data_IF_986072475136
#
_entry.id   IF_986072475136
#
_cell.length_a   1.000
_cell.length_b   1.000
_cell.length_c   1.000
_cell.angle_alpha   90.00
_cell.angle_beta   90.00
_cell.angle_gamma   90.00
#
_symmetry.space_group_name_H-M   'P 1'
#
loop_
_entity.id
_entity.type
_entity.pdbx_description
1 polymer ?
#
# COMPACT_ATOMS: atom_id res chain seq x y z
N UNK A 1 10.63 39.46 -19.22
CA UNK A 1 10.02 38.86 -17.97
C UNK A 1 11.10 38.94 -16.79
N UNK A 2 10.74 39.74 -15.90
CA UNK A 2 11.12 39.94 -14.33
C UNK A 2 11.19 38.58 -13.61
N UNK A 3 12.23 38.35 -12.64
CA UNK A 3 12.40 37.31 -11.96
C UNK A 3 11.85 37.09 -10.99
N UNK A 4 10.92 38.49 -10.69
CA UNK A 4 9.87 38.82 -10.27
C UNK A 4 8.35 37.73 -10.43
N UNK A 5 8.21 38.76 -11.58
CA UNK A 5 7.62 38.01 -12.16
C UNK A 5 7.03 36.25 -12.53
N UNK A 6 8.20 35.92 -12.41
CA UNK A 6 8.63 34.24 -13.17
C UNK A 6 8.51 33.83 -11.48
N UNK A 7 8.81 34.41 -9.91
CA UNK A 7 8.12 33.73 -9.16
C UNK A 7 7.34 33.67 -8.89
N UNK A 8 5.95 34.75 -9.29
CA UNK A 8 5.07 34.86 -8.79
C UNK A 8 4.01 33.54 -9.81
N UNK A 9 4.31 33.30 -11.20
CA UNK A 9 3.84 32.27 -11.93
C UNK A 9 3.93 31.31 -11.34
N UNK A 10 5.41 31.01 -10.44
CA UNK A 10 5.32 29.65 -9.65
C UNK A 10 4.76 29.45 -8.65
N UNK A 11 4.47 30.49 -7.84
CA UNK A 11 3.71 30.75 -6.95
C UNK A 11 2.01 30.26 -7.11
N UNK A 12 1.15 31.06 -8.19
CA UNK A 12 0.38 30.66 -8.73
C UNK A 12 0.14 29.19 -9.14
N UNK A 13 1.22 28.56 -9.89
CA UNK A 13 1.02 27.37 -10.11
C UNK A 13 1.28 26.34 -9.00
N UNK A 14 1.58 26.22 -8.20
CA UNK A 14 2.01 26.01 -6.87
C UNK A 14 0.19 25.65 -6.37
N UNK A 15 -0.06 26.66 -5.79
CA UNK A 15 -1.62 27.10 -5.55
C UNK A 15 -2.41 26.08 -5.95
N UNK A 16 -2.28 26.13 -7.39
CA UNK A 16 -3.56 25.86 -8.37
C UNK A 16 -3.01 24.05 -8.15
N UNK A 17 -2.21 23.07 -8.17
CA UNK A 17 -1.62 22.03 -7.73
C UNK A 17 -1.91 21.27 -6.54
N UNK A 18 -1.94 22.35 -5.24
CA UNK A 18 -2.33 21.97 -4.19
C UNK A 18 -3.71 21.73 -4.20
N UNK A 19 -4.75 23.25 -4.99
CA UNK A 19 -6.37 22.95 -4.67
C UNK A 19 -6.45 21.48 -5.43
N UNK A 20 -6.01 20.76 -6.63
CA UNK A 20 -6.03 19.82 -7.65
C UNK A 20 -5.86 18.64 -6.74
N UNK A 21 -4.98 18.61 -5.75
CA UNK A 21 -4.48 17.62 -4.66
C UNK A 21 -4.93 17.62 -3.74
N UNK A 22 -6.24 18.20 -3.20
CA UNK A 22 -6.81 18.43 -2.00
C UNK A 22 -8.09 17.90 -2.16
N UNK A 23 -8.09 16.39 -2.33
CA UNK A 23 -9.23 15.16 -1.94
C UNK A 23 -8.27 14.24 -0.90
N UNK A 24 -8.17 14.79 0.53
CA UNK A 24 -7.50 13.75 1.61
C UNK A 24 -6.26 14.59 2.25
N UNK A 25 -6.79 15.53 3.51
CA UNK A 25 -5.99 14.85 4.80
C UNK A 25 -4.44 16.34 4.97
N UNK A 26 -5.61 17.33 5.49
CA UNK A 26 -4.91 18.06 6.95
C UNK A 26 -2.87 17.75 7.20
N UNK A 27 -2.51 19.20 7.12
CA UNK A 27 -1.76 19.77 7.50
C UNK A 27 -0.69 19.35 8.74
N UNK A 28 0.78 19.35 8.39
CA UNK A 28 1.65 20.15 9.20
C UNK A 28 2.88 19.69 8.70
N UNK A 29 3.80 21.19 8.55
CA UNK A 29 5.12 21.61 8.55
C UNK A 29 5.63 22.63 9.72
N UNK A 30 6.50 22.77 10.09
CA UNK A 30 8.02 22.35 9.05
C UNK A 30 8.77 21.69 10.39
N UNK A 31 10.57 21.41 10.44
CA UNK A 31 11.13 22.15 9.35
C UNK A 31 12.48 21.06 9.76
N UNK A 32 13.96 21.17 8.96
CA UNK A 32 15.10 20.95 8.82
C UNK A 32 15.39 19.73 9.33
N UNK A 33 16.12 19.41 8.53
CA UNK A 33 17.79 18.20 8.38
C UNK A 33 17.40 17.22 7.39
N UNK A 34 18.52 17.05 6.46
CA UNK A 34 18.79 16.09 5.39
C UNK A 34 18.81 14.83 5.83
N UNK A 35 18.13 14.08 5.20
CA UNK A 35 18.62 12.64 5.00
C UNK A 35 17.74 12.14 3.86
N UNK A 36 17.91 11.25 2.74
CA UNK A 36 17.57 10.91 1.76
C UNK A 36 16.13 10.50 2.49
N UNK A 37 15.34 10.65 1.53
CA UNK A 37 13.86 10.24 2.05
C UNK A 37 13.36 9.36 1.16
N UNK A 38 13.84 8.40 2.10
CA UNK A 38 13.19 6.27 1.72
C UNK A 38 11.58 6.61 1.44
N UNK A 39 11.24 7.08 0.19
CA UNK A 39 9.64 6.25 0.10
C UNK A 39 9.04 6.17 1.50
N UNK A 40 8.18 6.93 1.92
CA UNK A 40 7.12 6.27 3.04
C UNK A 40 7.11 4.77 2.73
N UNK A 41 7.43 3.91 3.73
CA UNK A 41 7.44 2.03 3.84
C UNK A 41 6.14 2.19 3.75
N UNK A 42 5.24 1.78 2.12
CA UNK A 42 3.81 1.35 2.26
C UNK A 42 3.72 0.84 3.65
N UNK A 43 2.81 1.15 4.02
CA UNK A 43 2.42 0.43 5.62
C UNK A 43 1.94 -0.90 5.56
N UNK A 44 3.15 -1.84 5.09
CA UNK A 44 2.85 -3.34 5.16
C UNK A 44 2.25 -3.90 5.78
N UNK A 45 0.74 -4.00 5.29
CA UNK A 45 -0.49 -4.84 5.65
C UNK A 45 -0.61 -6.17 5.47
N UNK A 46 -0.23 -6.69 6.20
CA UNK A 46 -0.47 -8.30 6.84
C UNK A 46 -1.71 -8.92 7.15
N UNK A 47 -2.15 -9.54 6.85
CA UNK A 47 -3.26 -10.10 6.96
C UNK A 47 -3.71 -11.56 7.40
N UNK A 48 -4.23 -11.80 8.21
CA UNK A 48 -4.51 -13.33 8.60
C UNK A 48 -5.49 -13.97 7.55
N UNK A 49 -5.93 -15.37 7.09
CA UNK A 49 -6.71 -16.26 6.70
C UNK A 49 -7.99 -15.71 6.52
N UNK A 50 -8.56 -15.40 7.81
CA UNK A 50 -10.12 -14.71 8.32
C UNK A 50 -9.85 -13.24 7.43
N UNK A 51 -9.50 -12.55 8.11
CA UNK A 51 -9.55 -11.60 7.21
C UNK A 51 -9.37 -11.40 5.46
N UNK A 52 -8.31 -12.32 5.01
CA UNK A 52 -8.41 -12.55 3.60
C UNK A 52 -10.05 -12.80 3.32
N UNK A 53 -10.41 -13.79 3.77
CA UNK A 53 -11.72 -14.08 3.78
C UNK A 53 -13.02 -13.07 3.48
N UNK A 54 -13.01 -12.25 4.31
CA UNK A 54 -13.60 -10.69 4.57
C UNK A 54 -13.28 -10.15 3.47
N UNK A 55 -12.31 -9.66 3.37
CA UNK A 55 -11.78 -8.98 2.20
C UNK A 55 -12.32 -9.43 0.97
N UNK A 56 -12.63 -10.77 0.59
CA UNK A 56 -12.98 -11.26 -0.92
C UNK A 56 -13.80 -12.30 -0.76
N UNK A 57 -15.36 -11.72 -1.09
CA UNK A 57 -15.77 -12.24 -0.92
C UNK A 57 -16.02 -13.64 -1.56
N UNK A 58 -16.56 -14.65 -1.24
CA UNK A 58 -16.84 -16.21 -2.37
C UNK A 58 -15.47 -16.72 -1.88
N UNK A 59 -14.58 -16.51 -1.28
CA UNK A 59 -13.33 -17.57 -1.17
C UNK A 59 -13.37 -18.02 0.35
N UNK A 60 -12.98 -19.20 0.39
CA UNK A 60 -13.14 -19.86 1.88
C UNK A 60 -12.01 -20.15 2.53
N UNK A 61 -11.74 -20.08 3.29
CA UNK A 61 -10.10 -20.13 4.45
C UNK A 61 -9.61 -21.59 3.71
N UNK A 62 -9.84 -22.50 3.31
CA UNK A 62 -9.78 -23.80 2.84
C UNK A 62 -8.94 -23.21 1.53
N UNK A 63 -9.41 -22.61 0.53
CA UNK A 63 -8.94 -22.25 -0.51
C UNK A 63 -7.87 -21.59 -0.25
N UNK A 64 -7.80 -20.47 0.55
CA UNK A 64 -6.59 -19.57 0.71
C UNK A 64 -5.59 -20.52 1.41
N UNK A 65 -5.15 -21.51 2.18
CA UNK A 65 -4.73 -22.72 2.52
C UNK A 65 -3.87 -23.43 1.34
N UNK A 66 -4.63 -23.90 0.59
CA UNK A 66 -4.21 -24.02 -1.19
C UNK A 66 -3.22 -23.00 -1.61
N UNK A 67 -4.09 -22.05 -2.19
CA UNK A 67 -2.93 -21.07 -2.45
C UNK A 67 -1.96 -21.07 -2.22
N UNK A 68 -2.00 -20.64 -0.74
CA UNK A 68 -0.47 -20.73 -0.09
C UNK A 68 0.36 -21.66 -0.08
N UNK A 69 0.07 -22.55 -0.03
CA UNK A 69 0.48 -23.90 -0.45
C UNK A 69 0.91 -24.34 -1.81
N UNK A 70 0.39 -24.18 -2.52
CA UNK A 70 0.42 -23.90 -4.28
C UNK A 70 1.54 -22.71 -4.24
N UNK A 71 1.91 -21.94 -3.13
CA UNK A 71 2.74 -20.71 -3.73
C UNK A 71 2.94 -19.91 -4.29
N UNK A 72 1.22 -19.46 -4.65
CA UNK A 72 0.55 -18.58 -5.53
C UNK A 72 0.12 -17.14 -4.88
N UNK A 73 0.41 -17.40 -3.56
CA UNK A 73 0.02 -15.92 -3.02
C UNK A 73 1.07 -16.12 -1.45
N UNK A 74 2.21 -15.34 -1.85
CA UNK A 74 3.25 -14.78 -0.64
C UNK A 74 2.68 -15.04 0.83
N UNK A 75 3.15 -15.51 1.50
CA UNK A 75 2.52 -15.51 3.04
C UNK A 75 3.50 -16.19 4.29
N UNK A 76 3.74 -15.61 5.19
CA UNK A 76 4.95 -15.97 6.02
C UNK A 76 3.40 -16.53 6.86
N UNK A 77 4.20 -17.86 7.46
CA UNK A 77 3.98 -18.53 8.83
C UNK A 77 4.75 -18.45 9.89
N UNK A 78 3.94 -17.99 11.24
CA UNK A 78 4.02 -17.07 12.32
C UNK A 78 3.94 -18.26 13.37
N UNK A 79 3.82 -19.45 13.06
CA UNK A 79 3.83 -20.43 14.65
C UNK A 79 3.92 -21.97 13.95
N UNK A 80 4.78 -22.20 14.97
CA UNK A 80 5.45 -23.57 14.67
C UNK A 80 3.87 -24.63 14.87
N UNK A 81 4.32 -25.96 14.15
CA UNK A 81 3.27 -26.70 14.18
C UNK A 81 2.01 -26.72 13.34
N UNK A 82 1.33 -27.62 13.33
CA UNK A 82 0.18 -27.75 12.38
C UNK A 82 -0.81 -26.88 12.19
N UNK A 83 -1.32 -26.06 13.18
CA UNK A 83 -2.37 -25.37 13.55
C UNK A 83 -1.15 -23.74 13.55
N UNK A 84 -0.24 -24.15 12.85
CA UNK A 84 0.35 -21.83 12.91
C UNK A 84 -0.91 -21.44 11.91
N UNK A 85 -0.48 -19.98 12.36
CA UNK A 85 -1.61 -18.99 11.44
C UNK A 85 -0.42 -18.68 10.74
N UNK A 86 -1.29 -18.30 9.34
CA UNK A 86 -0.53 -17.70 8.01
C UNK A 86 -1.19 -15.58 8.36
N UNK A 87 0.44 -14.97 7.96
CA UNK A 87 0.12 -13.85 7.60
C UNK A 87 0.22 -13.65 6.25
N UNK A 88 -0.79 -12.97 5.28
CA UNK A 88 -0.25 -12.97 3.96
C UNK A 88 -0.43 -11.34 3.95
N UNK A 89 0.52 -10.40 2.81
CA UNK A 89 0.22 -9.71 2.79
C UNK A 89 -0.79 -9.39 1.81
N UNK A 90 -1.55 -8.35 2.20
CA UNK A 90 -2.41 -7.55 1.33
C UNK A 90 -2.34 -7.43 -0.26
N UNK A 91 -1.30 -6.70 -0.45
CA UNK A 91 -0.77 -6.31 -2.21
C UNK A 91 -0.80 -7.66 -2.73
N UNK A 92 -0.13 -9.15 -2.52
CA UNK A 92 0.02 -10.05 -3.13
C UNK A 92 -1.47 -10.90 -3.33
N UNK A 93 -2.20 -10.61 -2.12
CA UNK A 93 -3.63 -11.32 -2.52
C UNK A 93 -4.48 -10.53 -3.18
N UNK A 94 -4.37 -8.62 -3.18
CA UNK A 94 -5.29 -8.41 -4.37
C UNK A 94 -4.44 -8.78 -5.64
N UNK A 95 -2.83 -8.33 -6.06
CA UNK A 95 -2.37 -9.11 -7.29
C UNK A 95 -3.14 -9.94 -8.01
N UNK A 96 -2.72 -11.64 -7.19
CA UNK A 96 -3.45 -12.84 -7.83
C UNK A 96 -4.97 -12.73 -7.82
N UNK A 97 -5.92 -11.78 -7.36
CA UNK A 97 -7.22 -11.92 -7.61
C UNK A 97 -7.47 -11.22 -8.51
N UNK A 98 -6.79 -9.74 -9.02
CA UNK A 98 -7.09 -8.66 -9.79
C UNK A 98 -6.34 -8.77 -11.59
N UNK A 99 -6.00 -10.28 -11.47
CA UNK A 99 -5.14 -10.95 -12.89
C UNK A 99 -4.11 -9.96 -13.26
N UNK A 100 -3.12 -9.42 -11.95
CA UNK A 100 -2.23 -8.79 -12.53
C UNK A 100 -0.83 -9.46 -12.24
N UNK A 101 -1.06 -10.96 -12.50
CA UNK A 101 0.47 -11.96 -12.35
C UNK A 101 1.15 -11.81 -13.81
N UNK A 102 2.29 -11.55 -14.16
CA UNK A 102 3.07 -12.14 -14.50
C UNK A 102 3.87 -13.38 -14.48
N UNK A 103 3.15 -13.97 -14.85
CA UNK A 103 3.53 -15.05 -14.27
C UNK A 103 4.75 -15.73 -14.64
#
# INVERSE_FOLDING_TARGET
MTIAEKREIVNTIINLLLQLTAEEEVQEQPATSSKPVKAPAQSVRMLTIKECTALIEGISEHSIRMLIAQGKIKAFRTGEGVRGKYLVNKESLLSYFSGNEEV
#
